data_IF_393849789519
#
_entry.id   IF_393849789519
#
_cell.length_a   1.000
_cell.length_b   1.000
_cell.length_c   1.000
_cell.angle_alpha   90.00
_cell.angle_beta   90.00
_cell.angle_gamma   90.00
#
_symmetry.space_group_name_H-M   'P 1'
#
loop_
_entity.id
_entity.type
_entity.pdbx_description
1 polymer ?
#
# COMPACT_ATOMS: atom_id res chain seq x y z
N UNK A 1 26.56 -7.03 4.10
CA UNK A 1 26.05 -8.13 3.79
C UNK A 1 25.33 -8.24 2.38
N UNK A 2 26.04 -9.28 1.33
CA UNK A 2 25.70 -9.51 0.03
C UNK A 2 25.62 -10.83 0.04
N UNK A 3 24.40 -11.17 -0.89
CA UNK A 3 23.82 -12.49 -1.10
C UNK A 3 24.00 -12.31 -2.86
N UNK A 4 24.47 -13.34 -3.32
CA UNK A 4 24.53 -13.28 -5.15
C UNK A 4 24.24 -14.61 -5.46
N UNK A 5 23.20 -14.78 -6.39
CA UNK A 5 22.85 -15.77 -7.20
C UNK A 5 22.46 -17.15 -6.54
N UNK A 6 21.74 -16.97 -5.39
CA UNK A 6 21.55 -17.80 -4.37
C UNK A 6 20.10 -18.21 -4.08
N UNK A 7 19.69 -19.35 -3.93
CA UNK A 7 18.44 -19.89 -3.10
C UNK A 7 18.49 -20.59 -1.41
N UNK A 8 17.44 -20.32 -1.25
CA UNK A 8 16.94 -20.49 -0.15
C UNK A 8 15.17 -21.48 -0.13
N UNK A 9 15.81 -22.37 0.41
CA UNK A 9 14.52 -23.55 0.30
C UNK A 9 13.86 -23.52 1.79
N UNK A 10 12.50 -23.90 2.09
CA UNK A 10 12.36 -24.62 3.09
C UNK A 10 12.43 -24.27 4.57
N UNK A 11 12.84 -22.88 4.35
CA UNK A 11 13.82 -22.52 5.71
C UNK A 11 12.53 -22.43 6.76
N UNK A 12 12.28 -22.64 7.75
CA UNK A 12 10.88 -22.53 8.76
C UNK A 12 11.90 -22.06 10.70
N UNK A 13 11.46 -20.52 11.22
CA UNK A 13 11.54 -20.42 12.20
C UNK A 13 10.04 -20.42 12.87
N UNK A 14 10.58 -21.78 13.84
CA UNK A 14 9.46 -22.22 15.25
C UNK A 14 10.06 -21.29 16.18
N UNK A 15 9.01 -21.11 17.16
CA UNK A 15 9.60 -20.83 18.18
C UNK A 15 8.37 -20.97 19.10
N UNK A 16 9.07 -21.84 20.23
CA UNK A 16 8.22 -22.29 21.67
C UNK A 16 7.79 -21.87 22.56
N UNK A 17 8.96 -20.37 22.85
CA UNK A 17 8.24 -19.01 23.30
C UNK A 17 8.44 -18.08 23.27
N UNK A 18 7.92 -16.70 23.91
CA UNK A 18 7.15 -15.77 23.37
C UNK A 18 8.13 -14.57 23.07
N UNK A 19 8.99 -15.44 22.36
CA UNK A 19 10.43 -14.50 21.78
C UNK A 19 9.38 -14.09 20.07
N UNK A 20 9.94 -12.73 19.42
CA UNK A 20 9.34 -12.61 17.96
C UNK A 20 10.54 -13.42 17.13
N UNK A 21 10.23 -13.79 16.39
CA UNK A 21 10.98 -14.71 15.22
C UNK A 21 10.91 -13.43 13.97
N UNK A 22 11.72 -13.83 13.57
CA UNK A 22 12.53 -12.81 12.72
C UNK A 22 13.14 -13.53 11.16
N UNK A 23 13.43 -12.89 10.13
CA UNK A 23 13.51 -13.52 8.79
C UNK A 23 13.91 -15.13 8.74
N UNK A 24 12.93 -16.07 8.51
CA UNK A 24 13.67 -17.51 8.34
C UNK A 24 14.97 -17.91 7.45
N UNK A 25 15.16 -17.16 6.75
CA UNK A 25 16.49 -17.04 5.78
C UNK A 25 17.19 -15.82 6.22
N UNK A 26 17.11 -14.24 6.10
CA UNK A 26 18.10 -13.66 6.94
C UNK A 26 17.26 -12.48 7.58
N UNK A 27 18.33 -12.27 8.80
CA UNK A 27 17.99 -11.27 9.46
C UNK A 27 19.03 -10.04 9.76
N UNK A 28 19.00 -9.12 8.89
CA UNK A 28 20.05 -8.19 8.92
C UNK A 28 19.67 -6.81 9.05
N UNK A 29 20.70 -6.02 10.40
CA UNK A 29 20.60 -4.87 10.57
C UNK A 29 21.52 -4.01 10.09
N UNK A 30 21.09 -2.78 9.95
CA UNK A 30 22.54 -2.01 9.31
C UNK A 30 22.33 -0.33 9.85
N UNK A 31 23.59 0.27 10.35
CA UNK A 31 23.55 1.47 10.40
C UNK A 31 24.80 2.12 9.98
N UNK A 32 25.19 1.19 8.67
CA UNK A 32 26.06 1.86 8.07
C UNK A 32 25.98 1.65 6.64
N UNK A 33 26.44 2.53 5.43
CA UNK A 33 26.51 2.58 4.30
C UNK A 33 26.65 1.25 3.16
N UNK A 34 27.39 0.24 3.87
CA UNK A 34 27.23 -1.28 3.74
C UNK A 34 26.73 -1.97 3.88
N UNK A 35 25.15 -1.60 3.88
CA UNK A 35 24.00 -2.32 4.87
C UNK A 35 23.90 -3.97 3.87
N UNK A 36 23.01 -4.22 2.88
CA UNK A 36 22.54 -5.30 2.69
C UNK A 36 22.26 -5.57 1.09
N UNK A 37 22.68 -6.63 0.80
CA UNK A 37 22.39 -6.72 -0.67
C UNK A 37 22.07 -8.28 -1.50
N UNK A 38 21.18 -7.74 -1.84
CA UNK A 38 20.45 -9.35 -2.25
C UNK A 38 20.28 -8.91 -4.03
N UNK A 39 21.17 -10.38 -4.20
CA UNK A 39 20.52 -9.87 -5.88
C UNK A 39 20.70 -11.09 -6.59
N UNK A 40 19.84 -11.58 -7.93
CA UNK A 40 19.51 -12.47 -7.80
C UNK A 40 19.07 -13.63 -7.31
N UNK A 41 18.42 -13.45 -6.50
CA UNK A 41 18.54 -14.58 -5.60
C UNK A 41 16.87 -15.24 -4.70
N UNK A 42 17.04 -16.66 -4.74
CA UNK A 42 15.40 -16.82 -4.31
C UNK A 42 15.02 -17.09 -2.77
N UNK A 43 13.90 -16.49 -2.60
CA UNK A 43 13.59 -17.34 -1.63
C UNK A 43 12.25 -17.98 -1.50
N UNK A 44 12.56 -19.24 -1.31
CA UNK A 44 11.15 -20.27 -1.17
C UNK A 44 10.43 -21.25 -0.22
N UNK A 45 9.06 -21.20 0.40
CA UNK A 45 8.60 -21.48 1.23
C UNK A 45 9.68 -20.61 2.74
N UNK A 46 9.92 -19.52 2.34
CA UNK A 46 10.63 -19.47 4.17
C UNK A 46 9.37 -18.43 4.89
N UNK A 47 9.30 -19.61 6.18
CA UNK A 47 8.25 -19.00 7.03
C UNK A 47 8.83 -18.53 8.54
N UNK A 48 8.07 -17.67 8.86
CA UNK A 48 8.25 -17.48 10.15
C UNK A 48 6.90 -18.08 11.28
N UNK A 49 6.74 -18.51 12.47
CA UNK A 49 5.10 -18.90 12.90
C UNK A 49 4.52 -17.66 13.52
N UNK A 50 5.58 -16.87 13.92
CA UNK A 50 4.89 -15.62 15.27
C UNK A 50 6.16 -14.53 15.09
N UNK A 51 6.89 -14.07 13.75
CA UNK A 51 7.44 -13.57 13.57
C UNK A 51 7.30 -12.43 12.56
N UNK A 52 8.35 -11.63 12.07
CA UNK A 52 8.08 -10.40 11.21
C UNK A 52 9.55 -11.01 10.22
N UNK A 53 9.10 -10.87 8.68
CA UNK A 53 9.77 -11.06 7.34
C UNK A 53 9.99 -12.64 7.23
N UNK A 54 9.27 -13.29 6.51
CA UNK A 54 8.99 -14.98 6.34
C UNK A 54 10.25 -15.36 5.96
N UNK A 55 11.07 -14.47 5.03
CA UNK A 55 12.26 -14.89 4.33
C UNK A 55 13.10 -13.48 4.75
N UNK A 56 12.72 -12.48 5.10
CA UNK A 56 13.83 -11.49 5.27
C UNK A 56 13.10 -10.85 5.78
N UNK A 57 14.29 -10.75 7.14
CA UNK A 57 14.01 -9.32 7.75
C UNK A 57 14.61 -8.09 7.82
N UNK A 58 14.86 -6.87 7.74
CA UNK A 58 16.36 -5.84 7.49
C UNK A 58 15.65 -4.47 7.96
N UNK A 59 16.04 -3.92 9.00
CA UNK A 59 16.22 -2.75 9.84
C UNK A 59 17.64 -1.88 9.23
N UNK A 60 17.36 -0.52 8.72
CA UNK A 60 17.87 0.27 8.48
C UNK A 60 17.98 1.76 8.62
N UNK A 61 19.17 2.22 9.51
CA UNK A 61 19.08 3.27 10.65
C UNK A 61 19.97 3.81 10.21
N UNK A 62 20.20 5.40 10.09
CA UNK A 62 20.94 6.19 10.34
C UNK A 62 21.37 6.60 8.45
N UNK A 63 22.52 5.73 8.59
CA UNK A 63 23.19 5.36 7.11
C UNK A 63 23.35 4.56 6.45
N UNK A 64 22.16 3.43 7.30
CA UNK A 64 21.81 2.11 6.69
C UNK A 64 21.14 2.05 4.87
N UNK A 65 21.30 1.40 4.39
CA UNK A 65 21.42 0.95 2.76
C UNK A 65 21.10 -0.36 2.68
N UNK A 66 19.95 -0.63 1.83
CA UNK A 66 19.66 -1.95 1.57
C UNK A 66 19.47 -2.07 -0.23
N UNK A 67 19.74 -3.09 -0.99
CA UNK A 67 19.41 -2.89 -2.14
C UNK A 67 18.58 -4.38 -2.42
N UNK A 68 17.82 -4.62 -2.81
CA UNK A 68 17.28 -5.73 -3.55
C UNK A 68 16.39 -5.84 -4.77
N UNK A 69 17.51 -6.78 -5.55
CA UNK A 69 17.56 -6.39 -7.34
C UNK A 69 17.35 -7.79 -7.75
N UNK A 70 15.65 -7.91 -8.85
CA UNK A 70 16.09 -9.61 -9.44
C UNK A 70 15.93 -10.34 -8.64
N UNK A 71 14.97 -10.18 -7.06
CA UNK A 71 14.90 -11.37 -6.14
C UNK A 71 13.46 -11.79 -6.15
N UNK A 72 13.50 -12.79 -5.96
CA UNK A 72 12.02 -13.46 -6.17
C UNK A 72 11.63 -14.27 -4.36
N UNK A 73 10.26 -13.97 -3.93
CA UNK A 73 9.97 -14.23 -2.85
C UNK A 73 8.76 -15.30 -3.18
N UNK A 74 8.77 -16.44 -2.50
CA UNK A 74 7.34 -17.58 -3.29
C UNK A 74 7.34 -18.33 -1.92
N UNK A 75 6.10 -18.07 -1.97
CA UNK A 75 4.91 -18.77 -0.64
C UNK A 75 6.10 -18.56 0.61
N UNK A 76 6.34 -17.45 0.89
CA UNK A 76 7.09 -17.23 1.97
C UNK A 76 5.87 -16.27 3.04
N UNK A 77 6.26 -16.74 4.49
CA UNK A 77 4.79 -16.56 5.08
C UNK A 77 5.26 -16.18 6.66
N UNK A 78 4.79 -14.86 6.97
CA UNK A 78 5.01 -14.22 8.23
C UNK A 78 3.82 -13.89 9.55
N UNK A 79 3.68 -12.49 10.21
CA UNK A 79 2.52 -12.12 10.79
C UNK A 79 2.83 -11.35 9.78
N UNK A 80 3.78 -10.72 9.52
CA UNK A 80 4.28 -9.24 8.87
C UNK A 80 5.28 -9.46 8.08
N UNK A 81 5.43 -8.90 6.53
CA UNK A 81 5.82 -8.75 5.72
C UNK A 81 6.28 -10.29 5.66
N UNK A 82 5.40 -11.16 4.66
CA UNK A 82 5.43 -12.98 4.15
C UNK A 82 6.89 -13.09 3.85
N UNK A 83 6.79 -12.34 2.51
CA UNK A 83 8.60 -12.26 1.99
C UNK A 83 9.11 -11.41 3.01
N UNK A 84 8.74 -10.22 2.62
CA UNK A 84 9.88 -9.23 3.43
C UNK A 84 9.44 -8.35 4.20
N UNK A 85 10.21 -8.14 5.44
CA UNK A 85 9.70 -7.29 6.47
C UNK A 85 11.12 -5.91 6.23
N UNK A 86 10.83 -4.37 6.47
CA UNK A 86 11.50 -3.42 6.23
C UNK A 86 11.19 -2.83 7.25
N UNK A 87 12.09 -2.30 8.24
CA UNK A 87 11.73 -1.29 9.14
C UNK A 87 13.31 -0.23 8.34
N UNK A 88 12.97 1.11 7.92
CA UNK A 88 14.16 2.01 7.33
C UNK A 88 13.31 3.64 8.48
N UNK A 89 14.88 4.19 9.43
CA UNK A 89 14.57 4.70 10.13
C UNK A 89 16.03 5.94 10.03
N UNK A 90 15.54 7.07 10.17
CA UNK A 90 17.01 8.52 10.46
C UNK A 90 17.84 8.87 9.60
N UNK A 91 17.08 8.39 8.53
CA UNK A 91 18.27 8.52 7.02
C UNK A 91 18.32 7.51 6.27
N UNK A 92 17.89 6.48 7.16
CA UNK A 92 18.19 4.67 6.25
C UNK A 92 17.36 4.91 5.05
N UNK A 93 18.16 3.82 3.56
CA UNK A 93 17.51 3.44 2.39
C UNK A 93 17.45 2.41 2.28
N UNK A 94 16.37 2.07 1.32
CA UNK A 94 16.20 0.48 0.73
C UNK A 94 15.76 0.63 -0.83
N UNK A 95 16.47 0.03 -1.69
CA UNK A 95 15.61 0.02 -3.03
C UNK A 95 15.31 -1.62 -3.44
N UNK A 96 14.60 -1.37 -3.96
CA UNK A 96 13.41 -2.82 -4.25
C UNK A 96 13.31 -2.75 -5.77
N UNK A 97 14.16 -3.29 -6.70
CA UNK A 97 14.12 -2.79 -8.16
C UNK A 97 14.03 -4.43 -9.07
N UNK A 98 14.06 -4.19 -10.34
CA UNK A 98 15.03 -4.77 -11.22
C UNK A 98 14.01 -6.52 -11.28
N UNK A 99 12.77 -5.90 -11.79
CA UNK A 99 11.56 -7.24 -11.65
C UNK A 99 11.68 -8.65 -10.73
N UNK A 100 11.83 -7.71 -9.07
CA UNK A 100 11.92 -8.25 -7.95
C UNK A 100 10.16 -8.67 -7.91
N UNK A 101 9.92 -10.48 -7.50
CA UNK A 101 8.33 -10.84 -7.59
C UNK A 101 8.59 -11.12 -5.80
N UNK A 102 7.15 -10.71 -5.35
CA UNK A 102 6.32 -11.69 -4.49
C UNK A 102 5.12 -12.53 -4.77
N UNK A 103 5.61 -13.41 -4.89
CA UNK A 103 4.39 -14.61 -5.51
C UNK A 103 3.99 -15.40 -4.22
N UNK A 104 2.85 -15.19 -4.22
CA UNK A 104 1.34 -16.44 -3.08
C UNK A 104 2.63 -16.25 -1.63
N UNK A 105 3.05 -15.22 -1.45
CA UNK A 105 3.44 -14.55 -0.09
C UNK A 105 2.32 -14.40 1.05
N UNK A 106 2.30 -14.72 2.16
CA UNK A 106 0.93 -14.98 3.16
C UNK A 106 1.21 -14.21 4.32
N UNK A 107 0.23 -13.75 5.29
CA UNK A 107 0.35 -13.75 6.62
C UNK A 107 -0.04 -14.78 6.87
N UNK A 108 0.82 -15.47 7.74
CA UNK A 108 0.21 -17.09 8.52
C UNK A 108 -0.54 -17.24 9.84
N UNK A 109 -1.10 -15.87 10.10
CA UNK A 109 -1.99 -16.34 11.42
C UNK A 109 -3.41 -14.80 10.77
N UNK A 110 -4.37 -15.16 11.41
CA UNK A 110 -6.10 -14.20 11.38
C UNK A 110 -5.49 -13.34 12.33
N UNK A 111 -4.42 -12.80 13.08
CA UNK A 111 -4.50 -12.21 14.03
C UNK A 111 -4.64 -10.11 13.66
N UNK A 112 -5.37 -9.41 14.38
CA UNK A 112 -6.06 -8.12 13.79
C UNK A 112 -4.29 -7.65 13.31
N UNK A 113 -2.69 -7.83 13.43
CA UNK A 113 -1.84 -7.21 13.37
C UNK A 113 -1.29 -8.12 12.17
N UNK A 114 -2.08 -8.81 11.43
CA UNK A 114 -1.28 -9.86 10.47
C UNK A 114 -1.10 -8.66 8.94
N UNK A 115 -0.24 -8.24 8.65
CA UNK A 115 0.24 -6.78 7.82
C UNK A 115 1.06 -7.29 6.77
N UNK A 116 1.00 -6.71 5.32
CA UNK A 116 1.78 -7.16 4.42
C UNK A 116 2.53 -7.98 3.76
N UNK A 117 1.53 -9.04 3.58
CA UNK A 117 1.87 -10.02 2.93
C UNK A 117 3.42 -10.58 1.74
N UNK A 118 3.16 -9.65 1.13
CA UNK A 118 4.07 -10.05 0.02
C UNK A 118 5.49 -8.77 0.85
N UNK A 119 5.41 -7.40 1.32
CA UNK A 119 5.76 -6.48 1.85
C UNK A 119 5.17 -5.86 3.17
N UNK A 120 6.01 -6.07 4.81
CA UNK A 120 5.47 -4.80 5.26
C UNK A 120 6.70 -3.53 5.13
N UNK A 121 6.42 -2.53 5.26
CA UNK A 121 7.43 -1.48 5.26
C UNK A 121 6.83 -0.36 5.86
N UNK A 122 7.80 -0.53 7.23
CA UNK A 122 7.93 0.71 7.86
C UNK A 122 8.60 2.19 7.90
N UNK A 123 8.26 3.13 8.01
CA UNK A 123 9.33 4.54 7.67
C UNK A 123 9.37 5.26 8.46
N UNK A 124 10.13 5.82 9.49
CA UNK A 124 10.40 7.04 10.27
C UNK A 124 11.60 7.92 9.97
N UNK A 125 11.63 9.10 10.77
CA UNK A 125 13.06 9.62 10.68
C UNK A 125 12.84 10.42 9.05
N UNK A 126 14.16 11.54 9.89
CA UNK A 126 14.09 12.43 8.56
C UNK A 126 15.31 11.92 7.55
N UNK A 127 14.72 12.28 6.31
CA UNK A 127 15.94 11.66 5.35
C UNK A 127 15.62 10.20 4.70
N UNK A 128 15.18 9.50 5.26
CA UNK A 128 14.83 8.00 5.11
C UNK A 128 13.90 7.78 3.84
N UNK A 129 13.49 6.67 3.45
CA UNK A 129 13.44 6.35 1.89
C UNK A 129 13.11 5.16 1.44
N UNK A 130 12.12 4.34 0.90
CA UNK A 130 11.63 3.52 0.33
C UNK A 130 11.79 3.64 -0.86
N UNK A 131 12.29 2.85 -1.77
CA UNK A 131 11.70 3.21 -3.24
C UNK A 131 11.39 2.08 -3.97
N UNK A 132 10.36 1.57 -4.12
CA UNK A 132 10.46 -0.02 -4.92
C UNK A 132 10.26 0.48 -6.65
N UNK A 133 10.69 0.13 -7.51
CA UNK A 133 10.32 0.35 -8.75
C UNK A 133 10.75 -1.24 -10.06
N UNK A 134 11.01 -0.44 -10.80
CA UNK A 134 11.84 -1.33 -12.17
C UNK A 134 10.43 -2.56 -12.25
N UNK A 135 9.93 -2.63 -12.44
CA UNK A 135 8.60 -3.78 -12.66
C UNK A 135 8.84 -4.77 -11.65
N UNK A 136 9.07 -4.23 -10.40
CA UNK A 136 8.62 -5.10 -9.02
C UNK A 136 7.35 -5.55 -9.28
N UNK A 137 7.11 -7.03 -8.76
CA UNK A 137 5.24 -7.32 -9.02
C UNK A 137 4.62 -8.34 -7.66
N UNK A 138 3.81 -7.57 -7.44
CA UNK A 138 3.32 -8.39 -6.33
C UNK A 138 2.03 -9.30 -6.83
N UNK A 139 2.03 -10.39 -7.00
CA UNK A 139 1.46 -11.85 -7.40
C UNK A 139 0.60 -12.64 -6.30
N UNK A 140 -0.85 -13.05 -6.14
CA UNK A 140 -1.10 -13.49 -5.56
C UNK A 140 -1.10 -13.78 -4.25
N UNK A 141 -0.38 -12.64 -3.37
CA UNK A 141 -0.39 -12.14 -1.99
C UNK A 141 -1.58 -12.13 -1.41
N UNK A 142 -1.76 -12.83 -0.09
CA UNK A 142 -2.74 -12.90 0.49
C UNK A 142 -2.69 -12.55 2.07
N UNK A 143 -2.93 -11.71 2.60
CA UNK A 143 -2.60 -10.61 3.74
C UNK A 143 -4.51 -10.90 4.57
N UNK A 144 -4.32 -11.32 5.81
CA UNK A 144 -5.58 -11.80 6.58
C UNK A 144 -6.04 -10.80 7.36
N UNK A 145 -5.26 -9.47 7.40
CA UNK A 145 -6.07 -8.24 8.00
C UNK A 145 -5.83 -7.14 6.94
N UNK A 146 -4.57 -6.65 6.47
CA UNK A 146 -4.02 -4.94 5.65
C UNK A 146 -2.94 -5.48 4.74
N UNK A 147 -3.18 -4.74 3.67
CA UNK A 147 -2.30 -4.67 2.77
C UNK A 147 -1.70 -6.60 2.60
N UNK A 148 -2.59 -7.02 1.63
CA UNK A 148 -2.02 -8.08 0.65
C UNK A 148 -1.17 -8.41 0.00
N UNK A 149 -0.57 -7.14 -0.99
CA UNK A 149 0.37 -7.15 -1.32
C UNK A 149 1.57 -6.55 -0.31
N UNK A 150 1.67 -5.08 0.09
CA UNK A 150 2.19 -4.55 0.97
C UNK A 150 1.20 -3.66 1.95
N UNK A 151 1.93 -3.34 3.30
CA UNK A 151 1.46 -2.52 4.52
C UNK A 151 2.60 -1.61 3.88
N UNK A 152 2.22 -0.66 4.26
CA UNK A 152 2.85 0.77 4.16
C UNK A 152 2.18 1.73 6.08
N UNK A 153 3.70 2.20 6.64
CA UNK A 153 3.54 2.70 8.11
C UNK A 153 4.33 3.53 7.78
N UNK A 154 4.12 4.95 8.10
CA UNK A 154 4.98 5.77 8.27
C UNK A 154 4.44 6.35 10.13
N UNK A 155 5.76 5.88 10.85
CA UNK A 155 5.35 6.13 12.40
C UNK A 155 6.54 7.65 12.89
N UNK A 156 6.38 8.58 12.46
CA UNK A 156 7.23 9.64 12.83
C UNK A 156 6.66 10.25 13.55
N UNK A 157 7.36 10.78 14.95
CA UNK A 157 7.42 11.60 16.27
C UNK A 157 8.29 12.69 16.14
N UNK A 158 7.87 13.79 16.13
CA UNK A 158 9.02 14.89 16.51
C UNK A 158 8.95 15.99 14.92
N UNK A 159 9.77 17.14 15.01
CA UNK A 159 9.88 17.95 13.85
C UNK A 159 10.79 17.57 12.93
N UNK A 160 10.88 18.34 11.84
CA UNK A 160 11.62 17.92 10.59
C UNK A 160 11.85 16.56 10.16
N UNK A 161 10.68 15.60 10.10
CA UNK A 161 10.42 14.47 9.52
C UNK A 161 9.99 14.35 8.14
N UNK A 162 10.80 13.60 7.10
CA UNK A 162 10.80 14.00 5.34
C UNK A 162 11.14 12.39 4.76
N UNK A 163 10.74 11.49 5.90
CA UNK A 163 10.30 10.18 5.19
C UNK A 163 9.86 10.09 4.04
N UNK A 164 10.27 9.04 3.20
CA UNK A 164 9.64 9.11 1.81
C UNK A 164 9.33 7.43 1.55
N UNK A 165 8.42 7.32 0.36
CA UNK A 165 8.02 6.23 -0.11
C UNK A 165 7.62 6.19 -1.53
N UNK A 166 8.10 5.74 -2.69
CA UNK A 166 8.25 6.06 -4.17
C UNK A 166 7.66 4.60 -4.55
N UNK A 167 6.86 4.38 -5.53
CA UNK A 167 6.60 2.71 -5.97
C UNK A 167 6.34 3.68 -7.53
N UNK A 168 7.01 2.87 -8.23
CA UNK A 168 7.16 3.55 -9.78
C UNK A 168 7.43 2.29 -10.19
N UNK A 169 6.06 2.08 -11.71
CA UNK A 169 6.27 0.74 -12.40
C UNK A 169 6.10 -0.29 -11.15
N UNK A 170 5.28 -0.66 -10.66
CA UNK A 170 4.60 -1.53 -9.87
C UNK A 170 3.67 -1.96 -10.17
N UNK A 171 3.43 -3.28 -10.27
CA UNK A 171 2.44 -4.27 -10.47
C UNK A 171 1.66 -5.32 -9.44
N UNK A 172 0.63 -4.92 -8.63
CA UNK A 172 -0.34 -5.43 -7.81
C UNK A 172 -1.00 -6.36 -8.17
N UNK A 173 -1.43 -8.24 -8.70
CA UNK A 173 -2.25 -8.77 -9.44
C UNK A 173 -2.63 -9.84 -8.28
N UNK A 174 -4.27 -10.15 -8.03
CA UNK A 174 -5.07 -10.47 -7.33
C UNK A 174 -4.34 -10.72 -6.14
N UNK A 175 -3.97 -9.94 -5.67
CA UNK A 175 -3.75 -10.14 -4.22
C UNK A 175 -5.43 -9.64 -2.95
N UNK A 176 -5.20 -10.39 -2.33
CA UNK A 176 -6.25 -10.10 -0.93
C UNK A 176 -5.95 -9.83 0.52
N UNK A 177 -6.91 -9.08 1.11
CA UNK A 177 -6.90 -8.75 2.39
C UNK A 177 -8.52 -8.52 3.22
N UNK A 178 -8.37 -7.83 4.19
CA UNK A 178 -9.70 -7.21 4.48
C UNK A 178 -9.73 -5.82 4.22
N UNK A 179 -8.83 -5.61 4.11
CA UNK A 179 -8.54 -4.02 3.99
C UNK A 179 -6.99 -3.69 3.32
N UNK A 180 -7.33 -2.84 2.04
CA UNK A 180 -5.87 -2.12 1.22
C UNK A 180 -5.62 -3.76 0.63
N UNK A 181 -6.28 -4.73 -0.13
CA UNK A 181 -5.76 -5.73 -0.79
C UNK A 181 -4.35 -5.81 -1.93
N UNK A 182 -4.32 -4.74 -2.63
CA UNK A 182 -2.66 -4.33 -3.18
C UNK A 182 -2.39 -3.47 -2.09
N UNK A 183 -2.31 -2.76 -1.51
CA UNK A 183 -1.73 -1.89 -0.59
C UNK A 183 -2.64 -1.37 0.55
N UNK A 184 -2.01 -1.62 1.91
CA UNK A 184 -2.75 -0.71 3.08
C UNK A 184 -1.90 0.37 3.37
N UNK A 185 -1.81 1.71 3.40
CA UNK A 185 -1.23 2.94 3.71
C UNK A 185 -1.98 3.33 4.95
N UNK A 186 -1.00 3.69 6.13
CA UNK A 186 -1.08 4.52 7.03
C UNK A 186 0.05 5.45 7.14
N UNK A 187 -0.30 6.70 7.07
CA UNK A 187 0.00 8.00 6.97
C UNK A 187 0.49 9.20 8.03
N UNK A 188 0.91 9.39 8.81
CA UNK A 188 1.05 10.45 9.46
C UNK A 188 2.21 11.69 9.25
N UNK A 189 1.40 12.67 9.72
CA UNK A 189 2.88 13.91 10.04
C UNK A 189 3.85 13.73 9.23
N UNK A 190 3.97 14.29 7.78
CA UNK A 190 4.76 14.74 6.94
C UNK A 190 5.07 13.19 6.13
N UNK A 191 4.27 12.71 6.30
CA UNK A 191 4.54 11.45 5.45
C UNK A 191 4.16 11.13 3.79
N UNK A 192 4.95 11.21 3.41
CA UNK A 192 5.20 11.39 1.94
C UNK A 192 4.87 9.94 1.48
N UNK A 193 3.82 9.59 -0.04
CA UNK A 193 4.01 8.13 -0.71
C UNK A 193 3.79 8.82 -2.29
N UNK A 194 4.66 8.34 -2.95
CA UNK A 194 4.36 8.37 -4.18
C UNK A 194 4.04 7.22 -5.19
N UNK A 195 2.60 6.53 -5.42
CA UNK A 195 3.08 5.71 -6.52
C UNK A 195 2.42 6.33 -8.01
N UNK A 196 3.53 5.88 -8.69
CA UNK A 196 3.08 6.32 -10.23
C UNK A 196 4.01 4.89 -11.39
N UNK A 197 3.21 5.28 -12.62
CA UNK A 197 3.30 4.16 -13.53
C UNK A 197 3.21 2.54 -13.02
N UNK A 198 2.03 2.76 -12.21
CA UNK A 198 1.58 0.97 -11.65
C UNK A 198 0.07 0.31 -11.80
N UNK A 199 0.59 -0.52 -11.51
CA UNK A 199 -0.88 -1.14 -11.94
C UNK A 199 -1.47 -2.16 -10.49
N UNK A 200 -2.61 -1.82 -10.59
CA UNK A 200 -3.55 -2.72 -9.77
C UNK A 200 -4.89 -3.49 -10.27
N UNK A 201 -4.42 -4.91 -10.57
CA UNK A 201 -5.30 -5.88 -11.28
C UNK A 201 -6.21 -6.74 -10.71
N UNK A 202 -7.26 -7.14 -10.76
CA UNK A 202 -8.01 -7.95 -9.94
C UNK A 202 -7.51 -8.09 -8.36
N UNK A 203 -7.33 -6.90 -7.73
CA UNK A 203 -7.07 -7.59 -6.18
C UNK A 203 -8.51 -6.88 -5.50
N UNK A 204 -8.54 -7.76 -4.42
CA UNK A 204 -10.12 -8.11 -4.06
C UNK A 204 -9.84 -7.95 -2.41
N UNK A 205 -11.00 -7.26 -1.65
CA UNK A 205 -11.09 -7.64 -0.05
C UNK A 205 -11.87 -8.96 0.04
N UNK A 206 -11.88 -9.31 1.20
CA UNK A 206 -12.31 -10.18 1.78
C UNK A 206 -13.62 -9.48 2.56
N UNK A 207 -13.25 -8.94 3.01
CA UNK A 207 -14.71 -8.19 4.00
C UNK A 207 -14.86 -7.18 4.23
N UNK A 208 -13.38 -5.84 3.80
CA UNK A 208 -13.87 -4.57 4.17
C UNK A 208 -13.29 -3.98 3.03
N UNK A 209 -12.28 -2.61 2.97
CA UNK A 209 -12.65 -1.63 2.08
C UNK A 209 -11.43 -1.35 1.06
N UNK A 210 -11.57 -0.86 0.07
CA UNK A 210 -10.21 -0.68 -0.38
C UNK A 210 -9.81 -2.03 -1.14
N UNK A 211 -10.50 -2.60 -2.57
CA UNK A 211 -10.01 -2.96 -3.27
C UNK A 211 -8.39 -3.48 -3.35
N UNK A 212 -8.22 -1.72 -4.46
CA UNK A 212 -6.50 -1.60 -4.78
C UNK A 212 -5.66 -1.28 -3.72
N UNK A 213 -6.52 -0.07 -3.20
CA UNK A 213 -5.53 0.53 -2.11
C UNK A 213 -6.17 1.48 -0.98
N UNK A 214 -5.80 1.27 0.01
CA UNK A 214 -6.80 2.05 1.06
C UNK A 214 -5.29 2.86 1.95
N UNK A 215 -6.11 4.43 2.18
CA UNK A 215 -5.07 5.09 2.64
C UNK A 215 -6.06 5.79 4.26
N UNK A 216 -5.08 5.53 5.13
CA UNK A 216 -5.65 6.68 6.05
C UNK A 216 -4.40 7.42 6.46
N UNK A 217 -4.62 9.08 5.88
CA UNK A 217 -3.46 10.39 6.22
C UNK A 217 -4.10 11.13 6.86
N UNK A 218 -3.54 11.28 7.71
CA UNK A 218 -3.41 12.65 8.67
C UNK A 218 -2.08 13.37 9.04
N UNK A 219 -2.20 14.94 9.45
CA UNK A 219 -1.15 15.55 10.15
C UNK A 219 -0.60 16.75 9.07
N UNK A 220 -0.07 17.61 9.39
CA UNK A 220 1.05 18.18 8.73
C UNK A 220 1.89 18.11 7.83
N UNK A 221 1.87 18.57 6.45
CA UNK A 221 2.56 17.96 5.95
C UNK A 221 2.76 16.52 5.44
N UNK A 222 1.74 15.69 5.30
CA UNK A 222 1.16 14.27 4.99
C UNK A 222 0.66 14.64 3.47
N UNK A 223 1.41 13.94 2.52
CA UNK A 223 1.31 14.49 1.03
C UNK A 223 0.96 12.67 0.47
N UNK A 224 -0.15 12.33 -0.06
CA UNK A 224 0.00 11.05 -1.32
C UNK A 224 -0.36 11.49 -2.95
N UNK A 225 0.89 11.48 -3.56
CA UNK A 225 0.44 11.48 -5.08
C UNK A 225 0.20 10.16 -5.73
N UNK A 226 -0.44 10.25 -6.58
CA UNK A 226 -0.56 9.04 -7.83
C UNK A 226 -0.61 9.23 -9.10
N UNK A 227 0.19 9.21 -9.83
CA UNK A 227 0.41 9.70 -11.01
C UNK A 227 1.26 9.42 -12.66
N UNK A 228 1.31 9.64 -13.69
CA UNK A 228 1.41 8.72 -14.45
C UNK A 228 1.20 7.59 -14.80
N UNK A 229 -0.32 7.42 -15.39
CA UNK A 229 -0.49 5.80 -15.54
C UNK A 229 -0.49 4.94 -14.88
N UNK A 230 -1.42 5.29 -13.50
CA UNK A 230 -1.74 4.85 -12.56
C UNK A 230 -3.17 3.90 -12.78
N UNK A 231 -2.96 2.69 -13.07
CA UNK A 231 -4.24 2.14 -12.99
C UNK A 231 -5.32 1.38 -12.21
N UNK A 232 -6.05 1.01 -11.93
CA UNK A 232 -6.86 -0.17 -11.10
C UNK A 232 -8.01 -0.24 -12.23
N UNK A 233 -7.56 -2.04 -12.18
CA UNK A 233 -8.16 -2.98 -13.16
C UNK A 233 -9.13 -4.06 -12.57
N UNK A 234 -10.34 -3.88 -12.27
CA UNK A 234 -11.45 -4.62 -12.02
C UNK A 234 -11.35 -5.12 -10.68
N UNK A 235 -10.52 -4.29 -10.06
CA UNK A 235 -10.24 -4.02 -8.50
C UNK A 235 -11.40 -3.90 -7.44
N UNK A 236 -12.12 -4.63 -6.53
CA UNK A 236 -12.94 -5.61 -5.98
C UNK A 236 -12.70 -4.89 -4.41
N UNK A 237 -13.93 -4.08 -3.89
CA UNK A 237 -13.82 -3.82 -2.06
C UNK A 237 -15.66 -5.18 -2.25
N UNK A 238 -15.48 -5.73 -0.60
CA UNK A 238 -16.57 -6.02 -0.43
C UNK A 238 -17.48 -4.52 0.33
N UNK A 239 -16.75 -3.71 1.09
CA UNK A 239 -17.58 -2.53 1.39
C UNK A 239 -16.98 -1.41 0.39
N UNK A 240 -16.53 -0.56 1.21
CA UNK A 240 -16.51 0.95 0.43
C UNK A 240 -15.31 0.64 -0.63
N UNK A 241 -14.90 1.71 -1.62
CA UNK A 241 -14.12 2.13 -2.35
C UNK A 241 -13.77 0.72 -3.07
N UNK A 242 -13.93 0.34 -4.30
CA UNK A 242 -13.93 -0.93 -5.16
C UNK A 242 -12.39 -0.62 -5.32
N UNK A 243 -11.80 0.14 -5.73
CA UNK A 243 -10.28 0.64 -5.80
C UNK A 243 -10.09 1.33 -4.97
N UNK A 244 -10.50 1.97 -4.33
CA UNK A 244 -9.65 2.72 -3.24
C UNK A 244 -10.73 3.76 -2.23
N UNK A 245 -10.35 3.18 -1.23
CA UNK A 245 -10.66 3.73 0.11
C UNK A 245 -9.68 4.95 0.95
N UNK A 246 -10.02 6.09 0.91
CA UNK A 246 -9.42 6.49 1.93
C UNK A 246 -9.97 7.89 3.19
N UNK A 247 -9.25 7.68 4.08
CA UNK A 247 -9.81 8.81 5.28
C UNK A 247 -8.49 9.66 5.25
N UNK A 248 -8.71 11.17 4.63
CA UNK A 248 -7.98 12.24 5.02
C UNK A 248 -8.64 13.48 5.87
N UNK A 249 -7.44 13.48 6.94
CA UNK A 249 -8.28 14.01 8.21
C UNK A 249 -7.07 14.99 8.26
N UNK A 250 -6.71 16.42 8.81
CA UNK A 250 -5.75 17.30 9.97
C UNK A 250 -4.97 17.07 8.90
N UNK A 251 -5.18 17.63 7.35
CA UNK A 251 -4.13 18.34 6.48
C UNK A 251 -3.48 16.97 5.76
N UNK A 252 -4.24 16.22 5.38
CA UNK A 252 -4.12 15.18 5.05
C UNK A 252 -4.12 15.19 3.40
N UNK A 253 -3.48 15.45 2.63
CA UNK A 253 -3.72 15.54 1.06
C UNK A 253 -3.46 14.28 0.19
N UNK A 254 -4.73 14.70 -0.90
CA UNK A 254 -3.84 13.60 -1.79
C UNK A 254 -4.52 14.15 -3.37
N UNK A 255 -3.02 13.64 -4.17
CA UNK A 255 -3.74 14.69 -5.62
C UNK A 255 -3.27 12.89 -6.18
N UNK A 256 -4.55 12.74 -7.30
CA UNK A 256 -4.54 12.11 -8.18
C UNK A 256 -4.62 12.59 -9.68
N UNK A 257 -3.51 12.37 -10.15
CA UNK A 257 -2.80 12.87 -12.00
C UNK A 257 -2.95 11.65 -12.95
N UNK A 258 -4.01 12.12 -13.92
CA UNK A 258 -3.64 10.58 -14.94
C UNK A 258 -3.93 9.16 -14.49
N UNK A 259 -5.13 8.79 -13.60
CA UNK A 259 -4.78 7.99 -12.98
C UNK A 259 -6.17 7.11 -13.56
N UNK A 260 -6.51 5.90 -14.13
CA UNK A 260 -7.09 4.97 -15.05
C UNK A 260 -8.15 3.87 -13.83
N UNK A 261 -9.38 4.25 -13.60
CA UNK A 261 -9.93 3.11 -12.91
C UNK A 261 -11.23 2.66 -14.04
N UNK A 262 -10.84 0.80 -14.00
CA UNK A 262 -11.79 0.34 -14.89
C UNK A 262 -12.72 -1.00 -14.18
N UNK A 263 -13.93 -1.20 -14.58
CA UNK A 263 -14.35 -2.19 -13.69
C UNK A 263 -14.47 -1.95 -12.48
N UNK A 264 -13.82 -1.28 -11.37
CA UNK A 264 -13.94 -1.28 -10.37
C UNK A 264 -15.18 -1.33 -9.64
N UNK A 265 -15.09 -2.33 -8.57
CA UNK A 265 -16.62 -2.68 -7.97
C UNK A 265 -16.38 -2.38 -6.35
N UNK A 266 -17.56 -1.84 -5.42
CA UNK A 266 -17.97 -1.99 -4.44
C UNK A 266 -18.94 -2.91 -4.53
N UNK A 267 -19.14 -3.91 -3.50
CA UNK A 267 -20.35 -4.93 -2.92
C UNK A 267 -21.60 -4.08 -2.22
N UNK A 268 -21.17 -3.99 -1.05
CA UNK A 268 -21.87 -3.48 0.01
C UNK A 268 -22.01 -2.34 0.53
N UNK A 269 -20.62 -1.74 0.15
CA UNK A 269 -20.44 -0.25 0.17
C UNK A 269 -20.65 1.06 -0.54
N UNK A 270 -20.02 1.66 -0.77
CA UNK A 270 -19.95 3.00 -1.75
C UNK A 270 -18.77 3.51 -2.65
N UNK A 271 -19.13 3.98 -3.73
CA UNK A 271 -18.06 4.41 -4.54
C UNK A 271 -16.71 3.29 -5.20
N UNK A 272 -17.69 2.61 -6.35
CA UNK A 272 -17.24 1.69 -6.82
C UNK A 272 -15.45 1.74 -7.56
N UNK A 273 -15.56 3.59 -7.52
CA UNK A 273 -14.04 3.50 -8.21
C UNK A 273 -13.33 4.04 -6.58
N UNK A 274 -14.05 4.77 -6.23
CA UNK A 274 -12.86 6.06 -4.94
C UNK A 274 -13.88 6.12 -3.83
N UNK A 275 -13.94 5.67 -2.37
CA UNK A 275 -14.67 5.84 -1.00
C UNK A 275 -13.75 7.15 -1.11
N UNK A 276 -14.03 8.23 -0.22
CA UNK A 276 -13.53 9.00 0.23
C UNK A 276 -14.11 9.53 1.67
N UNK A 277 -13.57 9.66 3.07
CA UNK A 277 -13.53 10.64 3.89
C UNK A 277 -12.64 12.00 3.91
N UNK A 278 -13.23 13.19 3.95
CA UNK A 278 -12.54 14.31 4.14
C UNK A 278 -12.94 15.03 4.79
N UNK A 279 -11.91 15.26 5.87
CA UNK A 279 -12.57 16.33 7.04
C UNK A 279 -11.28 16.80 7.65
N UNK A 280 -11.29 17.97 8.26
CA UNK A 280 -10.33 18.87 9.57
C UNK A 280 -9.54 19.00 8.28
N UNK A 281 -9.42 19.71 7.04
CA UNK A 281 -8.46 20.12 6.63
C UNK A 281 -7.94 19.28 5.46
N UNK A 282 -8.23 18.21 5.74
CA UNK A 282 -8.28 17.18 4.51
C UNK A 282 -8.61 17.31 3.02
N UNK A 283 -7.68 17.19 2.32
CA UNK A 283 -7.97 17.32 0.85
C UNK A 283 -7.76 16.17 -0.30
N UNK A 284 -8.74 16.07 -1.42
CA UNK A 284 -8.65 15.15 -2.34
C UNK A 284 -8.95 16.09 -3.73
N UNK A 285 -7.61 16.23 -4.10
CA UNK A 285 -7.48 16.59 -6.16
C UNK A 285 -7.33 15.61 -7.00
N UNK A 286 -8.68 15.53 -7.72
CA UNK A 286 -8.65 14.61 -8.93
C UNK A 286 -8.03 15.52 -10.23
N UNK A 287 -7.10 15.59 -10.96
CA UNK A 287 -6.55 16.16 -12.08
C UNK A 287 -6.22 15.60 -13.43
N UNK A 288 -6.26 16.54 -14.32
CA UNK A 288 -5.13 15.93 -15.50
C UNK A 288 -5.36 14.62 -15.97
N UNK A 289 -7.01 13.84 -16.57
CA UNK A 289 -6.51 13.02 -17.35
C UNK A 289 -6.95 11.45 -16.28
N UNK A 290 -8.34 12.17 -15.37
CA UNK A 290 -8.82 10.98 -14.63
C UNK A 290 -9.70 10.36 -15.04
N UNK A 291 -9.94 9.14 -14.95
CA UNK A 291 -10.73 8.37 -15.70
C UNK A 291 -11.31 7.28 -14.83
N UNK A 292 -12.99 7.33 -14.81
CA UNK A 292 -14.12 5.87 -14.49
C UNK A 292 -14.26 5.64 -15.48
N UNK A 293 -13.74 4.24 -15.62
CA UNK A 293 -15.05 3.66 -16.65
C UNK A 293 -15.37 2.04 -16.58
N UNK A 294 -16.92 2.07 -16.13
CA UNK A 294 -17.35 0.74 -15.63
C UNK A 294 -17.61 0.59 -14.27
N UNK A 295 -17.06 1.61 -13.35
CA UNK A 295 -16.88 1.62 -12.37
C UNK A 295 -18.83 1.53 -11.27
N UNK A 296 -18.88 0.03 -10.79
CA UNK A 296 -20.18 -0.22 -9.99
C UNK A 296 -20.44 -0.22 -8.61
N UNK A 297 -21.54 0.26 -7.87
CA UNK A 297 -22.01 0.05 -6.57
C UNK A 297 -22.93 -0.90 -6.68
N UNK A 298 -23.28 -2.14 -6.00
CA UNK A 298 -23.93 -3.44 -6.49
C UNK A 298 -25.30 -2.62 -5.14
N UNK A 299 -25.07 -2.49 -4.48
CA UNK A 299 -25.97 -2.52 -3.01
C UNK A 299 -26.26 -1.37 -2.48
N UNK A 300 -25.79 -0.12 -3.09
CA UNK A 300 -25.97 1.41 -2.07
C UNK A 300 -26.03 2.38 -3.15
N UNK A 301 -26.09 3.54 -2.98
CA UNK A 301 -25.97 4.79 -4.11
C UNK A 301 -24.34 4.81 -4.43
N UNK A 302 -24.06 5.70 -5.53
CA UNK A 302 -23.05 5.87 -5.75
C UNK A 302 -21.74 5.22 -6.30
N UNK A 303 -22.03 5.25 -7.90
CA UNK A 303 -21.04 4.17 -8.96
C UNK A 303 -19.33 4.72 -8.71
N UNK A 304 -19.29 5.77 -9.43
CA UNK A 304 -17.92 6.08 -9.67
C UNK A 304 -17.17 6.40 -8.16
N UNK A 305 -17.54 7.76 -7.51
CA UNK A 305 -17.07 8.81 -6.23
C UNK A 305 -18.36 8.37 -5.34
N UNK A 306 -17.73 8.06 -3.96
CA UNK A 306 -18.32 8.76 -3.25
C UNK A 306 -17.40 9.23 -2.29
N UNK A 307 -17.51 10.74 -2.22
CA UNK A 307 -17.48 11.66 -0.86
C UNK A 307 -18.38 12.11 -0.02
N UNK A 308 -17.30 12.26 1.61
CA UNK A 308 -18.16 12.78 2.24
C UNK A 308 -16.76 14.05 3.26
N UNK A 309 -17.56 15.54 2.71
CA UNK A 309 -17.07 16.22 3.21
C UNK A 309 -17.16 16.93 4.09
N UNK A 310 -16.74 17.17 5.06
CA UNK A 310 -16.99 17.50 6.11
C UNK A 310 -16.18 18.91 6.98
N UNK A 311 -16.66 19.88 6.97
CA UNK A 311 -15.94 20.90 7.49
C UNK A 311 -15.38 21.68 9.09
N UNK A 312 -14.66 22.00 10.02
CA UNK A 312 -15.35 22.78 11.17
C UNK A 312 -15.05 24.01 11.24
N UNK A 313 -16.03 24.64 11.13
CA UNK A 313 -15.72 26.18 11.33
C UNK A 313 -15.32 27.03 11.95
N UNK A 314 -14.72 26.38 12.68
CA UNK A 314 -13.55 27.02 13.28
C UNK A 314 -11.78 26.98 12.82
N UNK A 315 -11.76 26.67 11.93
CA UNK A 315 -10.20 26.48 11.12
C UNK A 315 -10.18 27.17 9.61
N UNK A 316 -9.08 28.15 9.18
CA UNK A 316 -9.08 28.54 8.50
C UNK A 316 -8.95 28.37 7.08
N UNK A 317 -8.74 26.58 6.75
CA UNK A 317 -8.26 25.60 6.05
C UNK A 317 -9.22 24.97 6.20
N UNK A 318 -10.21 24.73 4.72
CA UNK A 318 -11.23 23.96 4.37
C UNK A 318 -11.09 22.82 4.14
N UNK A 319 -11.71 21.62 4.36
CA UNK A 319 -11.48 20.24 3.57
C UNK A 319 -12.16 20.30 2.07
N UNK A 320 -11.61 19.72 0.77
CA UNK A 320 -12.33 19.81 -0.28
C UNK A 320 -11.99 18.24 -0.59
N UNK A 321 -12.99 18.68 -1.70
CA UNK A 321 -12.68 17.28 -2.50
C UNK A 321 -13.03 18.21 -4.22
N UNK A 322 -11.59 18.46 -4.68
CA UNK A 322 -11.78 19.30 -6.15
C UNK A 322 -11.41 18.08 -7.66
N UNK A 323 -12.39 18.71 -8.42
CA UNK A 323 -12.41 17.55 -9.58
C UNK A 323 -12.00 18.91 -10.67
N UNK A 324 -10.97 19.08 -11.30
CA UNK A 324 -10.10 19.31 -12.35
C UNK A 324 -9.96 18.84 -13.23
N UNK A 325 -9.63 19.92 -14.79
CA UNK A 325 -8.57 19.91 -15.78
C UNK A 325 -8.73 17.95 -16.48
N UNK A 326 -9.70 17.78 -16.99
CA UNK A 326 -10.05 16.44 -17.73
C UNK A 326 -10.42 15.15 -16.76
N UNK A 327 -11.35 15.61 -16.10
CA UNK A 327 -11.68 13.96 -15.41
C UNK A 327 -13.05 13.94 -15.79
N UNK A 328 -13.21 12.36 -16.31
CA UNK A 328 -14.23 11.60 -16.94
C UNK A 328 -14.51 10.47 -16.75
N UNK A 329 -16.20 10.33 -16.54
CA UNK A 329 -16.41 9.42 -16.16
C UNK A 329 -17.59 8.62 -17.15
N UNK A 330 -17.76 7.34 -17.59
CA UNK A 330 -18.09 6.44 -18.54
C UNK A 330 -18.33 5.01 -18.07
N UNK A 331 -20.02 4.77 -18.17
CA UNK A 331 -20.44 4.04 -17.84
C UNK A 331 -20.71 3.55 -16.28
N UNK A 332 -20.22 4.39 -15.37
CA UNK A 332 -20.15 4.00 -14.21
C UNK A 332 -22.13 4.10 -14.13
N UNK A 333 -21.76 3.43 -12.74
CA UNK A 333 -23.43 2.93 -12.05
C UNK A 333 -23.58 2.28 -10.55
N UNK A 334 -24.80 2.70 -10.46
CA UNK A 334 -25.58 2.83 -8.97
C UNK A 334 -26.67 2.08 -9.35
N UNK A 335 -26.68 0.86 -8.59
CA UNK A 335 -28.06 0.28 -8.26
C UNK A 335 -29.52 0.81 -7.88
N UNK A 336 -28.91 1.81 -7.14
CA UNK A 336 -30.09 2.73 -6.03
C UNK A 336 -29.72 4.30 -6.27
N UNK A 337 -30.84 4.80 -6.09
CA UNK A 337 -31.25 6.08 -7.22
C UNK A 337 -30.45 7.58 -6.51
N UNK A 338 -29.20 7.12 -6.59
CA UNK A 338 -28.62 8.39 -6.32
C UNK A 338 -26.98 8.29 -6.71
N UNK A 339 -26.52 8.93 -8.26
CA UNK A 339 -25.19 9.51 -8.31
C UNK A 339 -24.56 8.36 -9.08
N UNK A 340 -24.52 8.24 -10.36
CA UNK A 340 -24.02 7.09 -10.85
C UNK A 340 -22.23 7.64 -11.06
N UNK A 341 -22.20 8.60 -11.39
CA UNK A 341 -21.08 9.13 -11.41
C UNK A 341 -19.80 9.43 -10.36
N UNK A 342 -20.49 10.63 -9.64
CA UNK A 342 -20.00 11.15 -8.11
C UNK A 342 -21.57 11.33 -7.17
N UNK A 343 -21.09 11.03 -6.08
CA UNK A 343 -21.81 11.38 -5.21
C UNK A 343 -20.91 12.10 -3.62
N UNK A 344 -20.84 13.60 -3.98
CA UNK A 344 -20.19 13.98 -2.74
C UNK A 344 -21.25 15.27 -2.05
#
# INVERSE_FOLDING_TARGET
>A
MSVYGSKFENLAQYNNQIQQTHGSAINAQSNSTDGLMIINTTFNNCKTDRGNGGAVYVILNSTGRGQINNAIFNNCQATKGGGLYVEVSGGGRIEINNHTKFDQCKCNNNDNNSEGSGLYAEISGQSSNISISGFAEFINCSGAERGGGIYILYSASGYNQSGTILLDQVSLSQCTAKNGSGIYSLLKDQGKLTIRNSNFSQCSTTTQHGGGLFIDASGNGTEISLTNSVLFDNCKSEEDGGAIYMRLYNYGNTDLWGVNFKGCQSVNGNGGGICAYIQSSGKLHLHNLVNFTGCVCDNKNRGGIYAEVSGNASISTRSSLELSNQVYFDNCRSSKNNGGGIYA
#
